data_IF_426057145659
#
_entry.id   IF_426057145659
#
_cell.length_a   1.000
_cell.length_b   1.000
_cell.length_c   1.000
_cell.angle_alpha   90.00
_cell.angle_beta   90.00
_cell.angle_gamma   90.00
#
_symmetry.space_group_name_H-M   'P 1'
#
loop_
_entity.id
_entity.type
_entity.pdbx_description
1 polymer ?
#
# COMPACT_ATOMS: atom_id res chain seq x y z
N UNK A 1 7.20 72.28 -15.05
CA UNK A 1 5.80 71.90 -14.93
C UNK A 1 5.86 71.11 -14.17
N UNK A 2 5.54 70.75 -13.10
CA UNK A 2 5.53 69.36 -11.89
C UNK A 2 4.76 68.80 -12.32
N UNK A 3 4.47 67.50 -12.59
CA UNK A 3 2.90 66.41 -13.24
C UNK A 3 3.03 65.96 -11.82
N UNK A 4 2.09 66.21 -11.39
CA UNK A 4 1.78 65.56 -10.12
C UNK A 4 0.58 64.38 -10.61
N UNK A 5 1.50 62.91 -10.04
CA UNK A 5 0.65 61.71 -10.23
C UNK A 5 -0.03 61.14 -9.12
N UNK A 6 -1.40 61.45 -9.27
CA UNK A 6 -2.62 60.70 -8.16
C UNK A 6 -1.83 59.50 -8.09
N UNK A 7 -1.68 58.82 -6.79
CA UNK A 7 -1.29 58.39 -5.56
C UNK A 7 -3.35 57.58 -5.71
N UNK A 8 -3.69 56.30 -6.66
CA UNK A 8 -4.68 55.70 -6.45
C UNK A 8 -4.72 54.72 -5.37
N UNK A 9 -5.88 54.89 -4.67
CA UNK A 9 -5.54 54.62 -3.21
C UNK A 9 -6.93 53.26 -3.83
N UNK A 10 -6.18 52.16 -4.19
CA UNK A 10 -7.49 50.78 -4.30
C UNK A 10 -7.50 50.40 -2.79
N UNK A 11 -8.69 50.15 -2.50
CA UNK A 11 -8.95 49.71 -1.00
C UNK A 11 -9.01 48.22 -1.72
N UNK A 12 -8.48 47.59 -0.23
CA UNK A 12 -7.74 46.55 -0.07
C UNK A 12 -9.54 45.36 0.07
N UNK A 13 -9.55 44.89 -0.57
CA UNK A 13 -11.23 44.30 -0.74
C UNK A 13 -10.81 42.71 -0.44
N UNK A 14 -11.00 42.53 0.72
CA UNK A 14 -10.71 40.87 1.51
C UNK A 14 -11.52 39.84 0.39
N UNK A 15 -10.76 38.71 -0.11
CA UNK A 15 -11.44 37.90 -0.67
C UNK A 15 -12.41 37.08 0.08
N UNK A 16 -13.48 36.36 -0.51
CA UNK A 16 -14.54 35.91 -0.13
C UNK A 16 -14.06 34.61 0.97
N UNK A 17 -14.44 34.20 1.91
CA UNK A 17 -13.81 33.06 2.79
C UNK A 17 -14.24 31.75 2.14
N UNK A 18 -13.33 30.93 1.89
CA UNK A 18 -13.90 29.92 1.38
C UNK A 18 -13.76 28.61 2.36
N UNK A 19 -14.24 27.98 2.44
CA UNK A 19 -14.53 26.64 3.72
C UNK A 19 -13.08 26.28 3.37
N UNK A 20 -12.33 25.44 4.51
CA UNK A 20 -11.41 24.92 4.43
C UNK A 20 -11.02 23.99 4.02
N UNK A 21 -10.05 23.57 2.60
CA UNK A 21 -10.05 22.23 1.74
C UNK A 21 -10.55 21.15 3.10
N UNK A 22 -11.30 20.48 2.60
CA UNK A 22 -11.63 18.77 3.12
C UNK A 22 -10.22 18.17 2.99
N UNK A 23 -9.89 17.45 4.39
CA UNK A 23 -8.45 17.14 4.26
C UNK A 23 -8.14 16.17 3.21
N UNK A 24 -6.90 16.48 2.46
CA UNK A 24 -6.61 15.86 1.31
C UNK A 24 -5.75 14.76 1.60
N UNK A 25 -5.17 14.45 3.45
CA UNK A 25 -4.41 13.74 3.49
C UNK A 25 -4.84 12.73 4.73
N UNK A 26 -4.56 11.55 4.02
CA UNK A 26 -5.06 10.19 5.06
C UNK A 26 -4.76 8.97 4.47
N UNK A 27 -4.59 8.18 5.03
CA UNK A 27 -4.21 6.69 4.61
C UNK A 27 -4.96 5.88 3.11
N UNK A 28 -6.52 6.35 3.56
CA UNK A 28 -7.50 5.75 2.68
C UNK A 28 -7.05 7.18 1.17
N UNK A 29 -6.96 8.21 1.29
CA UNK A 29 -6.76 9.21 0.23
C UNK A 29 -5.42 9.17 -0.38
N UNK A 30 -4.59 8.44 0.10
CA UNK A 30 -3.26 7.72 0.14
C UNK A 30 -3.46 6.40 -0.96
N UNK A 31 -4.26 5.62 -0.63
CA UNK A 31 -4.60 4.36 -1.47
C UNK A 31 -5.33 5.04 -2.26
N UNK A 32 -6.27 5.61 -2.18
CA UNK A 32 -6.75 6.27 -3.88
C UNK A 32 -6.22 6.61 -4.72
N UNK A 33 -5.69 7.33 -4.37
CA UNK A 33 -4.19 8.50 -5.17
C UNK A 33 -3.19 7.91 -5.48
N UNK A 34 -2.65 6.79 -5.40
CA UNK A 34 -1.65 5.46 -5.75
C UNK A 34 -2.08 4.56 -6.30
N UNK A 35 -3.02 4.02 -6.04
CA UNK A 35 -3.49 2.95 -6.24
C UNK A 35 -5.10 2.38 -7.52
N UNK A 36 -5.98 3.60 -7.22
CA UNK A 36 -6.62 4.00 -7.94
C UNK A 36 -7.07 5.20 -8.78
N UNK A 37 -5.91 5.56 -8.79
CA UNK A 37 -5.95 6.94 -9.61
C UNK A 37 -6.11 6.96 -11.04
N UNK A 38 -5.85 5.52 -11.57
CA UNK A 38 -6.05 5.57 -13.06
C UNK A 38 -6.96 4.28 -13.29
N UNK A 39 -7.51 4.28 -14.27
CA UNK A 39 -8.10 3.36 -14.84
C UNK A 39 -7.53 1.82 -14.93
N UNK A 40 -5.98 2.07 -15.26
CA UNK A 40 -4.48 1.06 -15.39
C UNK A 40 -4.71 0.78 -13.96
N UNK A 41 -4.54 1.54 -13.15
CA UNK A 41 -3.78 1.27 -11.61
C UNK A 41 -5.15 0.56 -11.41
N UNK A 42 -6.13 0.87 -11.23
CA UNK A 42 -7.13 0.06 -11.28
C UNK A 42 -7.30 -1.22 -11.05
N UNK A 43 -7.32 -1.46 -12.44
CA UNK A 43 -7.15 -2.88 -12.94
C UNK A 43 -6.16 -3.84 -12.62
N UNK A 44 -5.22 -3.03 -12.92
CA UNK A 44 -3.76 -3.96 -12.37
C UNK A 44 -4.45 -4.04 -10.50
N UNK A 45 -4.28 -3.18 -9.65
CA UNK A 45 -4.60 -3.92 -8.50
C UNK A 45 -5.83 -4.66 -8.14
N UNK A 46 -6.66 -4.78 -8.70
CA UNK A 46 -7.67 -5.95 -8.86
C UNK A 46 -7.27 -6.89 -8.99
N UNK A 47 -6.61 -7.11 -10.05
CA UNK A 47 -5.76 -8.08 -10.68
C UNK A 47 -4.56 -8.86 -9.70
N UNK A 48 -3.64 -8.54 -9.38
CA UNK A 48 -2.92 -8.17 -8.02
C UNK A 48 -3.78 -8.90 -7.49
N UNK A 49 -4.76 -8.03 -6.59
CA UNK A 49 -5.55 -8.89 -5.11
C UNK A 49 -6.23 -9.78 -5.56
N UNK A 50 -6.80 -9.94 -6.63
CA UNK A 50 -7.77 -11.76 -7.31
C UNK A 50 -6.22 -12.83 -7.15
N UNK A 51 -5.02 -12.03 -7.47
CA UNK A 51 -4.10 -13.33 -7.76
C UNK A 51 -3.45 -13.56 -6.27
N UNK A 52 -3.08 -12.68 -5.17
CA UNK A 52 -3.30 -12.85 -4.25
C UNK A 52 -4.08 -14.29 -3.67
N UNK A 53 -5.88 -13.58 -3.58
CA UNK A 53 -7.15 -14.38 -3.14
C UNK A 53 -6.60 -15.95 -3.51
N UNK A 54 -6.07 -16.16 -5.08
CA UNK A 54 -6.39 -17.42 -5.05
C UNK A 54 -4.54 -18.14 -4.88
N UNK A 55 -3.85 -17.69 -4.30
CA UNK A 55 -2.21 -17.83 -4.44
C UNK A 55 -2.03 -18.12 -2.51
N UNK A 56 -2.45 -17.07 -1.94
CA UNK A 56 -2.58 -17.19 -0.82
C UNK A 56 -3.18 -19.02 0.19
N UNK A 57 -4.10 -19.19 -0.43
CA UNK A 57 -4.84 -20.46 0.65
C UNK A 57 -3.85 -21.94 -0.07
N UNK A 58 -3.22 -21.85 -1.17
CA UNK A 58 -2.21 -22.76 -1.49
C UNK A 58 -0.72 -22.58 -0.67
N UNK A 59 -0.16 -21.18 -0.26
CA UNK A 59 0.75 -20.63 -0.23
C UNK A 59 0.78 -21.44 1.85
N UNK A 60 -0.44 -20.84 2.36
CA UNK A 60 -0.83 -21.26 3.79
C UNK A 60 -1.02 -22.57 3.86
N UNK A 61 -1.43 -23.79 2.72
CA UNK A 61 -1.66 -24.59 3.05
C UNK A 61 0.02 -25.51 2.81
N UNK A 62 0.82 -24.71 2.22
CA UNK A 62 2.18 -25.11 2.33
C UNK A 62 3.03 -24.93 2.95
N UNK A 63 2.88 -24.08 3.39
CA UNK A 63 3.85 -23.38 4.63
C UNK A 63 3.01 -23.59 6.25
N UNK A 64 2.02 -24.30 6.33
CA UNK A 64 1.65 -24.68 7.65
C UNK A 64 0.81 -26.50 7.80
N UNK A 65 0.19 -26.46 7.01
CA UNK A 65 -0.26 -27.92 6.89
C UNK A 65 0.37 -28.99 6.15
N UNK A 66 1.24 -28.56 5.06
CA UNK A 66 2.19 -29.75 4.73
C UNK A 66 3.82 -29.69 5.31
N UNK A 67 3.54 -28.72 6.18
CA UNK A 67 5.24 -28.04 6.49
C UNK A 67 5.67 -29.59 7.62
N UNK A 68 6.80 -29.44 7.72
CA UNK A 68 7.76 -30.07 8.51
C UNK A 68 8.19 -29.26 9.77
N UNK A 69 7.62 -29.69 10.81
CA UNK A 69 8.03 -28.92 12.11
C UNK A 69 9.57 -28.77 12.77
N UNK A 70 9.21 -30.57 13.57
CA UNK A 70 10.67 -30.93 13.90
C UNK A 70 10.64 -31.93 13.31
N UNK A 71 12.19 -32.26 12.91
CA UNK A 71 12.48 -33.79 13.01
C UNK A 71 13.78 -33.60 12.88
N UNK A 72 14.33 -35.51 13.17
CA UNK A 72 15.91 -35.21 13.82
C UNK A 72 16.65 -36.26 12.43
N UNK A 73 16.28 -35.74 11.34
CA UNK A 73 15.95 -36.44 10.49
C UNK A 73 16.59 -35.53 8.78
N UNK A 74 17.54 -35.39 8.24
CA UNK A 74 17.21 -34.10 7.42
C UNK A 74 16.86 -34.25 5.98
N UNK A 75 17.10 -35.54 5.89
CA UNK A 75 16.47 -36.68 4.61
C UNK A 75 14.44 -35.94 4.54
N UNK A 76 14.12 -35.89 5.63
CA UNK A 76 12.75 -35.98 5.57
C UNK A 76 12.51 -34.58 5.06
N UNK A 77 13.03 -33.59 5.55
CA UNK A 77 12.62 -32.20 4.41
C UNK A 77 12.92 -32.23 3.11
N UNK A 78 13.49 -33.20 2.67
CA UNK A 78 13.85 -33.33 1.37
C UNK A 78 12.93 -33.98 0.64
N UNK A 79 12.32 -35.05 1.24
CA UNK A 79 11.31 -35.38 0.64
C UNK A 79 9.77 -34.84 1.08
N UNK A 80 10.02 -33.67 2.07
CA UNK A 80 8.16 -32.86 2.22
C UNK A 80 8.03 -32.39 1.21
N UNK A 81 6.22 -32.50 0.94
CA UNK A 81 5.93 -31.78 0.30
C UNK A 81 5.86 -29.96 0.62
N UNK A 82 5.84 -30.03 1.70
CA UNK A 82 5.94 -28.53 2.10
C UNK A 82 6.68 -27.76 2.95
N UNK A 83 6.73 -26.63 3.32
CA UNK A 83 7.63 -25.93 3.85
C UNK A 83 8.36 -26.95 4.98
N UNK A 84 9.94 -26.62 5.17
CA UNK A 84 10.54 -27.16 6.32
C UNK A 84 10.84 -26.25 7.13
N UNK A 85 10.37 -26.29 8.43
CA UNK A 85 10.49 -25.33 9.55
C UNK A 85 11.75 -26.25 10.36
N UNK A 86 11.89 -27.06 10.61
CA UNK A 86 13.00 -27.94 11.55
C UNK A 86 14.40 -26.95 11.66
N UNK A 87 14.82 -26.60 10.36
CA UNK A 87 16.02 -25.80 9.96
C UNK A 87 16.46 -24.64 10.62
N UNK A 88 15.08 -23.95 10.94
CA UNK A 88 14.96 -22.87 11.80
C UNK A 88 15.12 -23.29 13.17
N UNK A 89 14.39 -24.27 13.93
CA UNK A 89 14.28 -24.72 15.25
C UNK A 89 16.02 -25.11 15.52
N UNK A 90 16.57 -25.59 15.00
CA UNK A 90 17.88 -26.40 15.08
C UNK A 90 19.44 -25.34 14.79
N UNK A 91 18.70 -23.89 14.62
CA UNK A 91 19.46 -22.95 14.65
C UNK A 91 19.60 -21.94 15.91
N UNK A 92 18.56 -22.08 17.04
CA UNK A 92 18.51 -21.47 17.96
C UNK A 92 18.69 -22.31 19.35
#
# INVERSE_FOLDING_TARGET
MSRSHPISSAAFVSAPRRPPPVRETGAIVWLQSNFFNNFHNTVLTMLATWALLVTIPGFISWAITEAVWLTDDPKVCRTAAGACWAVIAEKH
#
